data_IF_132521818716
#
_entry.id   IF_132521818716
#
_cell.length_a   1.000
_cell.length_b   1.000
_cell.length_c   1.000
_cell.angle_alpha   90.00
_cell.angle_beta   90.00
_cell.angle_gamma   90.00
#
_symmetry.space_group_name_H-M   'P 1'
#
loop_
_entity.id
_entity.type
_entity.pdbx_description
1 polymer ?
#
# COMPACT_ATOMS: atom_id res chain seq x y z
N UNK A 1 -5.40 2.47 22.79
CA UNK A 1 -5.21 1.53 21.61
C UNK A 1 -5.06 -0.11 21.97
N UNK A 2 -3.63 -0.19 22.36
CA UNK A 2 -2.68 -1.57 23.03
C UNK A 2 -3.82 -2.48 23.31
N UNK A 3 -4.24 -1.90 24.36
CA UNK A 3 -5.22 -2.82 24.84
C UNK A 3 -6.23 -3.54 24.65
N UNK A 4 -7.06 -2.81 23.50
CA UNK A 4 -7.98 -2.95 22.54
C UNK A 4 -7.34 -4.01 21.41
N UNK A 5 -6.04 -3.59 20.54
CA UNK A 5 -5.63 -4.83 19.85
C UNK A 5 -5.14 -5.89 20.75
N UNK A 6 -4.71 -6.31 21.68
CA UNK A 6 -4.71 -7.21 22.60
C UNK A 6 -5.98 -8.42 23.15
N UNK A 7 -7.11 -7.11 23.19
CA UNK A 7 -8.82 -7.87 23.56
C UNK A 7 -8.82 -8.50 22.01
N UNK A 8 -8.31 -8.04 20.86
CA UNK A 8 -8.61 -8.56 19.83
C UNK A 8 -7.97 -9.42 19.59
N UNK A 9 -6.98 -9.70 19.60
CA UNK A 9 -6.08 -11.46 19.75
C UNK A 9 -6.64 -11.97 20.09
N UNK A 10 -6.96 -11.92 21.42
CA UNK A 10 -7.43 -12.95 23.07
C UNK A 10 -8.48 -13.48 22.77
N UNK A 11 -9.63 -12.46 22.56
CA UNK A 11 -11.32 -12.58 23.13
C UNK A 11 -11.81 -12.92 21.59
N UNK A 12 -11.34 -12.40 20.48
CA UNK A 12 -12.01 -12.52 19.45
C UNK A 12 -11.92 -13.45 18.84
N UNK A 13 -13.16 -14.31 18.15
CA UNK A 13 -12.76 -15.20 17.54
C UNK A 13 -11.89 -14.94 16.21
N UNK A 14 -11.44 -16.05 15.72
CA UNK A 14 -10.60 -15.59 14.83
C UNK A 14 -9.58 -14.34 14.44
N UNK A 15 -9.72 -13.60 15.17
CA UNK A 15 -8.94 -12.34 15.07
C UNK A 15 -7.32 -12.46 15.37
N UNK A 16 -6.97 -13.58 15.68
CA UNK A 16 -5.67 -13.75 15.80
C UNK A 16 -5.22 -13.51 14.45
N UNK A 17 -6.01 -14.57 13.89
CA UNK A 17 -5.41 -15.13 12.25
C UNK A 17 -5.68 -13.85 11.61
N UNK A 18 -6.43 -12.80 11.69
CA UNK A 18 -6.71 -11.40 10.88
C UNK A 18 -5.92 -10.55 11.44
N UNK A 19 -5.70 -10.78 12.15
CA UNK A 19 -4.17 -9.97 13.03
C UNK A 19 -2.57 -9.97 12.10
N UNK A 20 -3.11 -11.34 12.20
CA UNK A 20 -1.91 -12.23 11.72
C UNK A 20 -1.58 -12.11 10.14
N UNK A 21 -2.44 -12.18 9.49
CA UNK A 21 -2.68 -12.37 7.78
C UNK A 21 -2.86 -10.32 7.65
N UNK A 22 -2.85 -9.60 8.30
CA UNK A 22 -2.95 -8.17 8.09
C UNK A 22 -1.37 -7.86 8.18
N UNK A 23 -0.84 -8.02 9.36
CA UNK A 23 0.34 -7.71 9.75
C UNK A 23 1.48 -8.47 8.66
N UNK A 24 1.03 -9.69 7.94
CA UNK A 24 2.50 -10.23 7.36
C UNK A 24 1.99 -9.99 6.00
N UNK A 25 0.54 -9.81 5.48
CA UNK A 25 0.08 -8.97 4.76
C UNK A 25 0.70 -7.79 4.20
N UNK A 26 0.95 -6.97 5.12
CA UNK A 26 1.49 -5.73 4.60
C UNK A 26 3.02 -5.79 4.13
N UNK A 27 3.45 -6.39 4.67
CA UNK A 27 5.46 -6.77 4.15
C UNK A 27 4.88 -8.01 2.95
N UNK A 28 3.99 -8.45 2.60
CA UNK A 28 3.99 -9.67 1.46
C UNK A 28 3.35 -8.24 0.29
N UNK A 29 2.46 -7.95 0.64
CA UNK A 29 2.18 -6.45 -0.39
C UNK A 29 3.35 -5.81 -1.28
N UNK A 30 4.17 -5.19 -0.05
CA UNK A 30 5.30 -4.67 -0.40
C UNK A 30 6.30 -5.56 -1.27
N UNK A 31 6.31 -6.85 -0.90
CA UNK A 31 7.37 -7.71 -1.72
C UNK A 31 6.40 -7.42 -3.16
N UNK A 32 5.10 -7.89 -3.37
CA UNK A 32 4.74 -8.01 -4.22
C UNK A 32 5.04 -6.56 -5.41
N UNK A 33 4.60 -5.35 -4.49
CA UNK A 33 4.91 -4.00 -5.22
C UNK A 33 6.53 -4.15 -5.73
N UNK A 34 7.52 -4.53 -5.00
CA UNK A 34 8.57 -4.35 -5.42
C UNK A 34 9.08 -5.19 -6.65
N UNK A 35 8.40 -6.64 -6.66
CA UNK A 35 8.39 -7.45 -8.05
C UNK A 35 7.60 -6.95 -9.16
N UNK A 36 6.69 -6.22 -9.07
CA UNK A 36 5.81 -5.23 -9.74
C UNK A 36 6.48 -4.45 -9.96
N UNK A 37 7.03 -3.10 -9.47
CA UNK A 37 8.45 -2.51 -10.00
C UNK A 37 9.24 -3.25 -10.86
N UNK A 38 10.31 -3.99 -10.70
CA UNK A 38 11.14 -4.30 -10.77
C UNK A 38 11.07 -4.95 -12.41
N UNK A 39 9.62 -5.74 -12.68
CA UNK A 39 9.70 -6.35 -13.73
C UNK A 39 9.34 -4.86 -14.79
N UNK A 40 8.50 -3.67 -14.40
CA UNK A 40 8.34 -2.85 -15.15
C UNK A 40 9.59 -2.50 -15.47
N UNK A 41 10.78 -2.14 -14.73
CA UNK A 41 12.29 -1.63 -15.16
C UNK A 41 12.78 -2.82 -15.83
N UNK A 42 13.13 -3.85 -15.72
CA UNK A 42 13.63 -5.08 -16.81
C UNK A 42 12.95 -4.73 -17.64
N UNK A 43 11.58 -5.11 -18.03
CA UNK A 43 10.84 -5.20 -19.36
C UNK A 43 10.55 -3.95 -20.10
N UNK A 44 11.09 -2.47 -19.18
CA UNK A 44 10.89 -1.38 -19.84
C UNK A 44 9.00 -0.75 -19.76
N UNK A 45 8.41 -1.51 -19.37
CA UNK A 45 6.86 -1.11 -18.84
C UNK A 45 6.85 0.69 -18.61
N UNK A 46 7.68 0.96 -17.97
CA UNK A 46 7.65 1.96 -17.52
C UNK A 46 7.72 3.54 -18.11
N UNK A 47 7.90 2.88 -19.49
CA UNK A 47 7.41 3.88 -20.57
C UNK A 47 6.52 4.19 -21.02
N UNK A 48 5.31 3.46 -20.77
CA UNK A 48 3.99 3.64 -20.72
C UNK A 48 4.10 4.82 -19.34
N UNK A 49 4.10 6.23 -19.88
CA UNK A 49 3.89 7.18 -19.06
C UNK A 49 2.85 7.19 -17.71
N UNK A 50 1.84 7.41 -18.29
CA UNK A 50 0.50 7.41 -17.36
C UNK A 50 0.78 6.30 -16.55
N UNK A 51 0.71 4.97 -17.10
CA UNK A 51 0.81 3.90 -16.39
C UNK A 51 1.63 3.75 -14.69
N UNK A 52 2.91 4.33 -15.52
CA UNK A 52 3.93 4.50 -14.26
C UNK A 52 3.75 5.34 -13.00
N UNK A 53 3.10 6.76 -13.76
CA UNK A 53 2.85 7.55 -12.80
C UNK A 53 2.30 7.34 -12.04
N UNK A 54 0.76 7.25 -12.35
CA UNK A 54 -0.17 6.41 -11.59
C UNK A 54 0.57 5.50 -10.54
N UNK A 55 1.37 4.37 -10.76
CA UNK A 55 1.63 3.89 -10.17
C UNK A 55 2.75 3.98 -8.81
N UNK A 56 3.36 5.28 -9.31
CA UNK A 56 4.18 5.79 -8.18
C UNK A 56 3.31 6.12 -7.00
N UNK A 57 2.10 7.40 -7.51
CA UNK A 57 1.00 7.57 -6.93
C UNK A 57 0.41 6.68 -5.61
N UNK A 58 0.40 5.65 -6.59
CA UNK A 58 -0.22 4.27 -5.66
C UNK A 58 1.40 3.97 -4.66
N UNK A 59 2.50 4.33 -4.88
CA UNK A 59 3.48 3.58 -4.15
C UNK A 59 3.26 4.07 -3.20
N UNK A 60 3.07 5.91 -3.24
CA UNK A 60 3.22 6.43 -2.11
C UNK A 60 1.80 6.35 -1.16
N UNK A 61 0.68 6.22 -1.94
CA UNK A 61 -0.31 5.96 -0.99
C UNK A 61 -0.26 4.73 -0.40
N UNK A 62 0.25 3.30 -1.14
CA UNK A 62 0.26 2.59 0.43
C UNK A 62 1.26 2.95 0.67
N UNK A 63 2.34 3.38 1.04
CA UNK A 63 3.25 3.43 1.77
C UNK A 63 2.97 4.42 3.40
N UNK A 64 2.17 5.35 2.68
CA UNK A 64 1.08 6.43 3.73
C UNK A 64 0.40 5.56 4.40
N UNK A 65 -0.27 4.58 3.87
CA UNK A 65 -1.71 3.85 4.33
C UNK A 65 -0.73 3.17 5.46
N UNK A 66 0.27 2.41 5.23
CA UNK A 66 1.26 1.06 6.23
C UNK A 66 1.62 2.01 7.26
N UNK A 67 2.37 2.95 6.80
CA UNK A 67 2.88 3.65 7.89
C UNK A 67 1.75 4.29 9.01
N UNK A 68 0.64 5.13 8.58
CA UNK A 68 -0.45 5.16 9.99
C UNK A 68 -0.60 4.06 10.30
N UNK A 69 -0.83 2.87 9.07
CA UNK A 69 -1.51 1.91 9.92
C UNK A 69 -0.86 0.95 11.00
N UNK A 70 1.05 1.36 11.10
CA UNK A 70 1.47 0.75 11.92
C UNK A 70 1.72 1.44 13.14
N UNK A 71 0.75 2.63 13.06
CA UNK A 71 1.04 3.28 14.53
C UNK A 71 0.18 3.22 15.21
N UNK A 72 -0.72 2.71 14.83
CA UNK A 72 -2.26 2.08 15.50
C UNK A 72 -2.00 1.44 16.85
N UNK A 73 -1.43 0.07 16.50
CA UNK A 73 -1.75 -0.84 17.72
C UNK A 73 -0.83 0.28 19.09
N UNK A 74 0.13 1.08 18.83
CA UNK A 74 0.38 2.56 20.24
C UNK A 74 1.11 1.77 20.70
N UNK A 75 1.72 0.70 20.22
CA UNK A 75 3.58 0.18 20.94
C UNK A 75 4.77 1.21 21.00
N UNK A 76 5.73 0.38 21.65
CA UNK A 76 7.10 1.00 21.81
C UNK A 76 6.67 1.93 20.30
N UNK A 77 7.34 1.12 19.19
CA UNK A 77 7.62 1.23 18.08
C UNK A 77 6.62 2.09 16.99
N UNK A 78 5.67 1.89 17.56
CA UNK A 78 4.14 3.15 16.56
C UNK A 78 4.28 4.17 17.33
N UNK A 79 4.65 4.40 18.47
CA UNK A 79 5.29 5.81 19.33
C UNK A 79 6.25 6.53 18.65
N UNK A 80 6.92 6.00 18.91
CA UNK A 80 8.50 6.51 18.56
C UNK A 80 8.53 6.81 16.78
N UNK A 81 8.30 5.61 16.15
CA UNK A 81 8.32 6.02 14.43
C UNK A 81 7.30 6.98 14.28
N UNK A 82 6.15 7.19 14.76
CA UNK A 82 5.34 8.34 14.53
C UNK A 82 6.00 9.44 14.81
N UNK A 83 6.69 9.52 16.05
CA UNK A 83 7.55 10.64 16.68
C UNK A 83 8.61 11.06 15.20
N UNK A 84 9.89 10.34 14.95
CA UNK A 84 10.62 10.22 14.14
C UNK A 84 10.52 10.29 12.91
N UNK A 85 9.39 9.99 12.16
CA UNK A 85 9.09 10.03 11.14
C UNK A 85 8.23 11.56 10.21
N UNK A 86 7.68 11.47 11.54
CA UNK A 86 6.74 12.22 11.32
C UNK A 86 7.76 14.16 12.08
N UNK A 87 8.60 14.12 12.39
CA UNK A 87 9.40 15.11 12.57
C UNK A 87 10.38 15.78 11.64
N UNK A 88 10.71 14.03 10.42
CA UNK A 88 11.17 15.05 9.83
C UNK A 88 10.80 16.15 8.85
N UNK A 89 9.67 16.01 8.83
CA UNK A 89 9.35 17.34 8.35
C UNK A 89 9.44 19.09 8.83
N UNK A 90 10.03 19.18 9.98
CA UNK A 90 10.31 20.07 10.54
C UNK A 90 11.93 20.43 9.99
N UNK A 91 12.17 19.40 8.90
CA UNK A 91 13.20 20.29 8.06
C UNK A 91 13.07 20.93 6.98
N UNK A 92 11.57 21.33 6.68
CA UNK A 92 11.39 22.18 5.58
C UNK A 92 11.45 23.80 6.33
N UNK A 93 12.26 24.27 5.32
CA UNK A 93 12.30 25.79 6.16
C UNK A 93 11.05 26.76 6.06
N UNK A 94 10.56 27.45 7.37
CA UNK A 94 9.87 28.33 7.58
C UNK A 94 8.43 27.72 8.24
N UNK A 95 8.14 26.42 7.63
CA UNK A 95 6.74 26.02 7.51
C UNK A 95 7.04 24.42 8.56
N UNK A 96 7.81 23.95 8.82
CA UNK A 96 7.80 22.51 9.16
C UNK A 96 7.26 22.45 10.35
N UNK A 97 7.97 23.18 11.42
CA UNK A 97 7.52 22.97 12.94
C UNK A 97 5.93 23.19 12.78
N UNK A 98 5.16 24.02 12.17
CA UNK A 98 3.68 24.51 12.06
C UNK A 98 3.30 23.20 11.55
N UNK A 99 3.58 22.64 10.23
CA UNK A 99 3.66 21.22 9.84
C UNK A 99 3.41 20.01 10.81
N UNK A 100 4.46 19.82 11.51
CA UNK A 100 4.56 18.66 12.06
C UNK A 100 3.48 19.16 13.66
N UNK A 101 3.14 20.28 13.98
CA UNK A 101 2.08 20.60 15.25
C UNK A 101 0.91 20.27 14.99
N UNK A 102 0.70 20.33 13.19
CA UNK A 102 -0.71 20.39 12.62
C UNK A 102 -0.77 18.58 12.47
N UNK A 103 0.19 17.99 12.22
CA UNK A 103 -0.35 16.89 11.93
C UNK A 103 -0.66 15.88 13.18
N UNK A 104 0.44 16.32 13.94
CA UNK A 104 0.28 15.94 15.47
C UNK A 104 -1.48 16.01 15.94
N UNK A 105 -1.68 17.43 16.13
CA UNK A 105 -2.70 17.92 16.86
C UNK A 105 -2.40 18.56 17.81
N UNK A 106 -0.97 18.52 17.84
CA UNK A 106 -0.85 19.42 19.33
C UNK A 106 0.40 19.60 19.08
N UNK A 107 1.32 19.61 20.66
CA UNK A 107 3.21 19.56 20.61
C UNK A 107 3.76 18.56 20.73
N UNK A 108 3.12 16.91 20.86
CA UNK A 108 3.55 16.03 20.39
C UNK A 108 2.65 15.20 20.17
N UNK A 109 3.09 13.95 19.88
CA UNK A 109 2.33 12.69 19.69
C UNK A 109 1.29 12.00 20.64
N UNK A 110 0.04 12.08 20.12
CA UNK A 110 -0.77 11.70 21.31
C UNK A 110 -1.95 11.31 20.76
N UNK A 111 -3.12 11.46 21.36
CA UNK A 111 -4.34 10.96 20.95
C UNK A 111 -4.99 11.40 19.99
N UNK A 112 -4.72 12.68 19.56
CA UNK A 112 -4.82 13.89 18.53
C UNK A 112 -4.27 13.12 17.11
N UNK A 113 -3.44 12.67 17.06
CA UNK A 113 -2.38 11.88 16.20
C UNK A 113 -3.30 10.45 15.55
N UNK A 114 -3.69 9.97 17.18
CA UNK A 114 -3.65 8.46 17.29
C UNK A 114 -5.16 8.45 16.04
N UNK A 115 -5.95 9.00 16.96
CA UNK A 115 -7.31 9.40 16.19
C UNK A 115 -7.58 9.99 14.44
N UNK A 116 -6.52 10.59 14.08
CA UNK A 116 -6.70 10.93 12.70
C UNK A 116 -5.55 10.03 11.79
N UNK A 117 -4.73 9.28 12.48
CA UNK A 117 -4.25 8.07 11.71
C UNK A 117 -5.08 6.82 11.27
N UNK A 118 -5.80 6.86 12.38
CA UNK A 118 -6.92 5.85 12.05
C UNK A 118 -7.62 5.95 11.18
N UNK A 119 -8.15 7.37 10.95
CA UNK A 119 -8.79 8.21 10.04
C UNK A 119 -8.48 8.07 8.67
N UNK A 120 -7.76 8.33 8.50
CA UNK A 120 -6.39 7.88 7.36
C UNK A 120 -5.99 6.58 6.60
N UNK A 121 -6.00 5.50 7.66
CA UNK A 121 -6.35 4.23 7.50
C UNK A 121 -7.08 3.92 6.84
N UNK A 122 -7.90 4.14 7.64
CA UNK A 122 -9.41 3.59 6.76
C UNK A 122 -9.67 4.33 5.33
N UNK A 123 -9.50 5.50 5.39
CA UNK A 123 -9.87 6.16 3.96
C UNK A 123 -8.64 5.40 2.99
N UNK A 124 -7.38 5.83 3.06
CA UNK A 124 -6.18 5.97 2.07
C UNK A 124 -7.02 4.15 1.20
N UNK A 125 -6.98 3.06 1.71
CA UNK A 125 -7.26 2.11 1.16
C UNK A 125 -8.45 2.02 -0.01
N UNK A 126 -9.41 3.37 -0.03
CA UNK A 126 -10.47 3.29 -0.69
C UNK A 126 -9.86 4.34 -1.55
N UNK A 127 -8.94 5.17 -1.63
CA UNK A 127 -8.49 6.09 -2.28
C UNK A 127 -7.06 5.24 -3.37
N UNK A 128 -6.51 4.22 -2.99
CA UNK A 128 -5.85 3.15 -3.47
C UNK A 128 -6.90 2.80 -4.65
N UNK A 129 -7.81 1.91 -4.23
CA UNK A 129 -8.82 0.89 -4.74
C UNK A 129 -8.89 2.02 -5.85
N UNK A 130 -9.47 3.15 -5.94
CA UNK A 130 -10.07 3.81 -7.09
C UNK A 130 -9.00 4.54 -8.11
N UNK A 131 -7.61 4.63 -7.55
CA UNK A 131 -6.06 5.14 -8.13
C UNK A 131 -5.65 3.86 -9.16
N UNK A 132 -6.15 2.70 -8.01
CA UNK A 132 -5.43 1.23 -8.96
C UNK A 132 -6.44 1.13 -10.50
N UNK A 133 -7.87 1.58 -10.67
CA UNK A 133 -8.93 1.39 -11.29
C UNK A 133 -8.04 2.30 -12.27
N UNK A 134 -7.66 3.37 -12.16
CA UNK A 134 -6.70 4.33 -13.07
C UNK A 134 -5.95 4.03 -13.93
N UNK A 135 -4.91 3.65 -12.66
CA UNK A 135 -4.14 2.68 -13.38
C UNK A 135 -4.01 1.41 -14.38
N UNK A 136 -5.00 0.75 -14.15
CA UNK A 136 -5.82 -0.13 -15.15
C UNK A 136 -5.85 0.46 -16.49
N UNK A 137 -7.42 1.76 -15.86
CA UNK A 137 -7.15 2.29 -17.42
C UNK A 137 -6.40 2.63 -18.65
N UNK A 138 -5.29 3.52 -17.56
CA UNK A 138 -3.81 4.06 -18.91
C UNK A 138 -3.66 2.51 -19.25
N UNK A 139 -3.30 1.37 -18.71
CA UNK A 139 -2.96 0.16 -18.98
C UNK A 139 -3.46 0.24 -20.52
N UNK A 140 -4.87 -0.46 -20.00
CA UNK A 140 -5.93 -0.39 -21.21
C UNK A 140 -5.42 0.52 -22.50
N UNK A 141 -5.34 1.55 -22.21
CA UNK A 141 -4.80 2.27 -23.26
C UNK A 141 -4.27 1.99 -24.46
N UNK A 142 -2.89 1.25 -23.59
CA UNK A 142 -1.52 0.78 -24.50
C UNK A 142 -1.65 -0.62 -24.47
N UNK A 143 -2.27 -1.37 -24.02
CA UNK A 143 -2.38 -2.35 -23.71
C UNK A 143 -0.91 -3.11 -22.91
N UNK A 144 -0.77 -4.55 -22.92
CA UNK A 144 0.11 -5.02 -22.07
C UNK A 144 1.84 -5.01 -22.38
N UNK A 145 2.62 -4.46 -22.06
CA UNK A 145 3.89 -4.89 -22.56
C UNK A 145 4.83 -6.86 -22.60
N UNK A 146 5.67 -6.79 -23.41
CA UNK A 146 5.91 -8.25 -23.16
C UNK A 146 7.92 -7.94 -23.14
N UNK A 147 7.73 -9.44 -22.71
CA UNK A 147 9.34 -9.46 -22.69
C UNK A 147 10.26 -9.18 -23.73
N UNK A 148 9.91 -8.86 -25.28
CA UNK A 148 10.71 -8.45 -25.97
C UNK A 148 10.88 -7.06 -26.56
N UNK A 149 9.56 -6.11 -25.98
CA UNK A 149 9.12 -4.86 -26.30
C UNK A 149 8.66 -4.88 -27.59
N UNK A 150 8.24 -6.07 -28.62
CA UNK A 150 7.84 -5.83 -29.45
C UNK A 150 6.08 -6.27 -29.54
N UNK A 151 5.53 -5.45 -30.90
CA UNK A 151 4.14 -5.37 -30.93
C UNK A 151 3.15 -6.75 -30.89
N UNK A 152 2.70 -6.61 -30.09
CA UNK A 152 1.59 -8.17 -29.84
C UNK A 152 0.77 -8.37 -30.74
N UNK A 153 0.21 -6.82 -31.86
CA UNK A 153 -0.73 -7.10 -32.14
C UNK A 153 -1.04 -8.65 -33.53
N UNK A 154 -0.02 -9.25 -33.86
CA UNK A 154 0.07 -10.25 -34.72
C UNK A 154 -0.42 -11.72 -34.20
N UNK A 155 -0.10 -11.82 -32.69
CA UNK A 155 -0.78 -12.86 -32.30
C UNK A 155 -1.08 -12.78 -30.77
N UNK A 156 -2.51 -12.30 -30.45
CA UNK A 156 -3.29 -12.31 -29.47
C UNK A 156 -3.96 -13.24 -29.36
N UNK A 157 -4.49 -13.52 -27.61
CA UNK A 157 -5.53 -14.32 -27.43
C UNK A 157 -6.58 -13.75 -26.69
N UNK A 158 -8.09 -14.32 -26.54
CA UNK A 158 -8.64 -13.65 -25.27
C UNK A 158 -8.02 -13.73 -23.92
N UNK A 159 -8.59 -12.60 -22.79
CA UNK A 159 -8.05 -12.33 -21.51
C UNK A 159 -8.89 -14.17 -21.17
N UNK A 160 -10.05 -13.59 -21.13
CA UNK A 160 -11.47 -14.72 -20.63
C UNK A 160 -11.15 -16.00 -21.83
N UNK A 161 -10.91 -17.28 -20.97
CA UNK A 161 -10.84 -17.83 -19.97
C UNK A 161 -9.85 -17.47 -19.80
N UNK A 162 -8.43 -17.64 -20.72
CA UNK A 162 -6.85 -18.07 -20.21
C UNK A 162 -6.15 -17.13 -19.13
N UNK A 163 -6.70 -15.95 -19.09
CA UNK A 163 -5.59 -14.95 -18.17
C UNK A 163 -6.96 -14.42 -16.91
N UNK A 164 -8.22 -15.19 -17.28
CA UNK A 164 -8.90 -15.56 -15.88
C UNK A 164 -8.70 -16.29 -15.33
N UNK A 165 -8.51 -17.71 -15.39
CA UNK A 165 -8.20 -18.54 -14.64
C UNK A 165 -6.69 -18.50 -14.31
N UNK A 166 -5.73 -18.10 -14.91
CA UNK A 166 -4.07 -17.76 -14.42
C UNK A 166 -4.39 -17.08 -13.46
N UNK A 167 -5.24 -15.60 -13.59
CA UNK A 167 -5.12 -15.00 -12.19
C UNK A 167 -5.82 -15.19 -11.18
N UNK A 168 -6.83 -16.05 -11.18
CA UNK A 168 -7.42 -17.01 -9.77
C UNK A 168 -6.40 -17.81 -9.36
N UNK A 169 -5.19 -18.49 -10.23
CA UNK A 169 -4.38 -19.27 -9.52
C UNK A 169 -3.07 -18.76 -9.00
N UNK A 170 -2.91 -17.53 -9.71
CA UNK A 170 -2.17 -16.60 -9.11
C UNK A 170 -2.33 -16.40 -7.82
N UNK A 171 -3.96 -15.48 -7.74
CA UNK A 171 -4.36 -15.39 -6.48
C UNK A 171 -4.18 -16.15 -5.28
N UNK A 172 -4.75 -17.48 -5.51
CA UNK A 172 -4.63 -18.53 -4.67
C UNK A 172 -3.00 -19.03 -4.25
N UNK A 173 -2.23 -18.84 -4.96
CA UNK A 173 -0.78 -19.19 -4.89
C UNK A 173 -0.14 -18.18 -3.89
N UNK A 174 -0.29 -17.00 -4.35
CA UNK A 174 -0.19 -15.83 -3.26
C UNK A 174 -0.61 -15.65 -1.75
N UNK A 175 -2.04 -16.54 -1.71
CA UNK A 175 -2.62 -16.60 -0.29
C UNK A 175 -1.78 -17.52 -0.02
N UNK A 176 -1.70 -18.58 -0.73
CA UNK A 176 -1.02 -20.05 0.00
C UNK A 176 0.46 -19.63 0.91
N UNK A 177 1.08 -18.56 0.35
CA UNK A 177 2.12 -18.28 0.88
C UNK A 177 2.38 -17.66 1.94
N UNK A 178 1.01 -16.43 2.18
CA UNK A 178 0.73 -15.58 3.31
C UNK A 178 0.21 -16.62 4.34
N UNK A 179 -0.23 -17.60 4.40
CA UNK A 179 -1.07 -18.27 5.24
C UNK A 179 0.15 -18.89 6.20
#
# INVERSE_FOLDING_TARGET
AFSSVAHICRDVNYXXXVRNIHANGASFFFICIYLHIGRGLYYGSYMFKETWNIGVILLFLVMATAFVGYVLPWGQMSFWGATVITNLLSAIPYMGDALVQWIWGGFSVDKATLTRFFAFHFLFPFMIAGASIVHLLFLHETGSNNPTGMSSNSDKIAFHPYFSYKDILGFLLMLLILL
#
